data_IF_844632408344
#
_entry.id   IF_844632408344
#
_cell.length_a   1.000
_cell.length_b   1.000
_cell.length_c   1.000
_cell.angle_alpha   90.00
_cell.angle_beta   90.00
_cell.angle_gamma   90.00
#
_symmetry.space_group_name_H-M   'P 1'
#
loop_
_entity.id
_entity.type
_entity.pdbx_description
1 polymer ?
#
# COMPACT_ATOMS: atom_id res chain seq x y z
N UNK A 1 -56.41 -39.69 -22.78
CA UNK A 1 -54.99 -38.48 -23.28
C UNK A 1 -54.69 -38.38 -21.90
N UNK A 2 -53.55 -38.63 -22.30
CA UNK A 2 -52.09 -38.22 -22.03
C UNK A 2 -52.06 -36.87 -21.01
N UNK A 3 -51.31 -37.20 -20.50
CA UNK A 3 -49.36 -38.05 -20.23
C UNK A 3 -49.35 -37.56 -19.04
N UNK A 4 -48.23 -38.21 -17.59
CA UNK A 4 -47.42 -38.07 -16.62
C UNK A 4 -46.48 -37.23 -16.55
N UNK A 5 -46.07 -36.68 -16.10
CA UNK A 5 -44.64 -36.75 -15.55
C UNK A 5 -44.30 -35.98 -14.39
N UNK A 6 -43.62 -36.76 -13.39
CA UNK A 6 -42.90 -36.13 -11.82
C UNK A 6 -41.50 -36.38 -12.90
N UNK A 7 -40.50 -34.99 -12.47
CA UNK A 7 -39.29 -35.02 -12.76
C UNK A 7 -38.31 -34.05 -12.26
N UNK A 8 -37.63 -34.31 -11.48
CA UNK A 8 -36.51 -33.54 -11.38
C UNK A 8 -35.87 -32.44 -10.41
N UNK A 9 -35.20 -31.81 -9.88
CA UNK A 9 -34.82 -30.86 -9.69
C UNK A 9 -33.14 -30.94 -10.28
N UNK A 10 -33.60 -30.08 -11.53
CA UNK A 10 -32.24 -30.10 -12.42
C UNK A 10 -31.18 -29.13 -11.65
N UNK A 11 -30.54 -29.80 -11.15
CA UNK A 11 -28.95 -29.23 -10.50
C UNK A 11 -28.22 -28.12 -11.55
N UNK A 12 -28.45 -26.53 -11.38
CA UNK A 12 -27.59 -25.71 -12.21
C UNK A 12 -26.62 -26.44 -12.27
N UNK A 13 -25.99 -26.66 -13.17
CA UNK A 13 -24.37 -26.73 -13.45
C UNK A 13 -23.65 -25.61 -12.96
N UNK A 14 -22.50 -26.49 -12.05
CA UNK A 14 -21.57 -25.08 -11.84
C UNK A 14 -20.91 -25.09 -13.09
N UNK A 15 -20.48 -23.63 -13.42
CA UNK A 15 -19.98 -22.87 -14.50
C UNK A 15 -18.16 -23.73 -14.02
N UNK A 16 -17.78 -24.74 -14.55
CA UNK A 16 -16.40 -25.57 -14.54
C UNK A 16 -15.55 -24.32 -15.08
N UNK A 17 -14.70 -23.86 -14.10
CA UNK A 17 -13.75 -23.00 -14.32
C UNK A 17 -12.77 -23.87 -14.30
N UNK A 18 -12.24 -23.97 -15.20
CA UNK A 18 -11.01 -25.15 -15.71
C UNK A 18 -9.78 -24.08 -14.85
N UNK A 19 -9.02 -24.12 -13.34
CA UNK A 19 -8.00 -23.73 -13.31
C UNK A 19 -6.89 -23.97 -13.23
N UNK A 20 -6.33 -25.21 -14.67
CA UNK A 20 -5.49 -25.67 -14.43
C UNK A 20 -5.39 -26.58 -16.08
N UNK A 21 -5.33 -25.38 -16.82
CA UNK A 21 -4.87 -25.95 -18.65
C UNK A 21 -3.79 -26.36 -18.80
N UNK A 22 -2.49 -26.24 -18.14
CA UNK A 22 -1.26 -26.66 -18.39
C UNK A 22 -1.19 -27.76 -19.19
N UNK A 23 -0.79 -27.77 -20.61
CA UNK A 23 -0.58 -29.09 -21.58
C UNK A 23 -0.45 -30.86 -21.15
N UNK A 24 -1.00 -31.14 -21.35
CA UNK A 24 -1.01 -32.58 -21.73
C UNK A 24 -0.95 -33.82 -20.35
N UNK A 25 -1.51 -34.84 -21.07
CA UNK A 25 -1.61 -36.11 -20.31
C UNK A 25 -3.06 -36.22 -19.33
N UNK A 26 -3.82 -36.63 -20.12
CA UNK A 26 -5.33 -37.02 -19.91
C UNK A 26 -4.66 -38.29 -18.37
N UNK A 27 -5.93 -37.90 -17.56
CA UNK A 27 -6.34 -38.75 -15.89
C UNK A 27 -7.34 -38.07 -15.38
N UNK A 28 -8.29 -36.92 -15.77
CA UNK A 28 -9.28 -36.61 -14.81
C UNK A 28 -9.77 -37.46 -13.59
N UNK A 29 -9.17 -38.18 -12.38
CA UNK A 29 -9.78 -38.36 -11.57
C UNK A 29 -10.60 -36.92 -10.99
N UNK A 30 -11.35 -36.75 -10.59
CA UNK A 30 -12.41 -35.96 -10.22
C UNK A 30 -12.08 -36.21 -8.81
N UNK A 31 -11.20 -35.70 -8.01
CA UNK A 31 -11.34 -35.71 -6.55
C UNK A 31 -12.62 -34.53 -6.08
N UNK A 32 -13.29 -35.58 -5.72
CA UNK A 32 -14.40 -34.22 -4.31
C UNK A 32 -13.93 -33.34 -3.25
N UNK A 33 -13.27 -32.18 -3.82
CA UNK A 33 -12.79 -31.43 -2.94
C UNK A 33 -13.98 -30.87 -1.71
N UNK A 34 -14.35 -31.80 -0.80
CA UNK A 34 -15.13 -30.79 0.08
C UNK A 34 -14.58 -29.92 0.66
N UNK A 35 -14.52 -28.28 0.33
CA UNK A 35 -14.26 -27.28 1.14
C UNK A 35 -14.42 -27.47 2.68
N UNK A 36 -13.71 -26.90 3.77
CA UNK A 36 -14.05 -26.90 4.60
C UNK A 36 -14.41 -25.48 4.86
N UNK A 37 -14.37 -24.60 3.57
CA UNK A 37 -15.10 -23.33 3.64
C UNK A 37 -15.98 -23.22 3.28
N UNK A 38 -17.14 -24.20 2.91
CA UNK A 38 -18.47 -24.20 2.80
C UNK A 38 -19.20 -24.05 3.94
N UNK A 39 -18.66 -25.05 4.93
CA UNK A 39 -19.02 -24.60 6.55
C UNK A 39 -18.63 -23.34 7.16
N UNK A 40 -18.06 -22.30 6.95
CA UNK A 40 -17.73 -21.08 7.40
C UNK A 40 -18.41 -20.43 6.48
N UNK A 41 -18.50 -19.99 5.10
CA UNK A 41 -19.62 -19.57 4.42
C UNK A 41 -21.05 -19.50 4.56
N UNK A 42 -21.63 -20.71 5.15
CA UNK A 42 -22.79 -20.57 5.30
C UNK A 42 -22.78 -20.17 7.01
N UNK A 43 -22.09 -19.89 7.68
CA UNK A 43 -22.07 -19.36 9.12
C UNK A 43 -22.12 -17.94 9.36
N UNK A 44 -21.51 -17.03 8.49
CA UNK A 44 -21.33 -15.71 8.25
C UNK A 44 -21.97 -14.88 7.27
N UNK A 45 -23.35 -15.75 6.69
CA UNK A 45 -24.21 -14.72 5.89
C UNK A 45 -24.42 -13.75 6.09
N UNK A 46 -24.22 -13.17 7.05
CA UNK A 46 -24.91 -11.77 7.67
C UNK A 46 -24.70 -9.98 7.37
N UNK A 47 -23.21 -10.06 6.97
CA UNK A 47 -23.26 -8.76 6.11
C UNK A 47 -22.09 -8.69 5.29
N UNK A 48 -21.73 -9.63 4.28
CA UNK A 48 -21.17 -9.36 2.85
C UNK A 48 -21.68 -8.15 2.11
N UNK A 49 -21.38 -7.41 2.85
CA UNK A 49 -21.45 -6.29 2.05
C UNK A 49 -20.27 -6.73 0.06
N UNK A 50 -21.47 -6.45 -0.99
CA UNK A 50 -20.70 -6.53 -2.13
C UNK A 50 -19.51 -5.43 -2.15
N UNK A 51 -18.24 -5.48 -2.73
CA UNK A 51 -17.26 -4.69 -2.70
C UNK A 51 -18.14 -3.43 -3.09
N UNK A 52 -18.81 -3.79 -4.19
CA UNK A 52 -19.24 -2.45 -4.99
C UNK A 52 -20.42 -1.50 -3.52
N UNK A 53 -20.58 -2.16 -2.79
CA UNK A 53 -21.15 -1.19 -1.73
C UNK A 53 -20.48 -0.69 -0.27
N UNK A 54 -19.14 -1.36 -0.57
CA UNK A 54 -18.13 -0.63 0.33
C UNK A 54 -17.36 0.87 -0.30
N UNK A 55 -17.49 0.65 -1.45
CA UNK A 55 -17.07 1.60 -2.26
C UNK A 55 -18.27 2.96 -2.34
N UNK A 56 -19.94 2.82 -2.66
CA UNK A 56 -20.42 3.73 -2.53
C UNK A 56 -20.44 4.38 -1.17
N UNK A 57 -19.95 4.09 0.05
CA UNK A 57 -19.91 4.53 1.27
C UNK A 57 -18.89 4.93 1.66
N UNK A 58 -17.75 5.69 0.97
CA UNK A 58 -17.08 5.84 1.17
C UNK A 58 -17.04 7.74 1.40
N UNK A 59 -17.32 8.27 2.37
CA UNK A 59 -17.53 9.58 2.34
C UNK A 59 -16.87 10.86 1.41
N UNK A 60 -17.73 11.19 0.42
CA UNK A 60 -17.12 12.46 -0.43
C UNK A 60 -16.10 13.35 0.02
N UNK A 61 -16.48 13.78 1.57
CA UNK A 61 -15.62 14.39 2.57
C UNK A 61 -14.21 13.98 2.92
N UNK A 62 -14.28 12.48 3.42
CA UNK A 62 -13.11 12.00 3.60
C UNK A 62 -12.11 11.96 2.56
N UNK A 63 -12.66 11.58 1.27
CA UNK A 63 -11.64 11.79 0.07
C UNK A 63 -11.14 13.15 0.01
N UNK A 64 -12.01 14.51 0.27
CA UNK A 64 -11.01 15.66 0.14
C UNK A 64 -9.95 15.91 0.98
N UNK A 65 -10.65 15.32 2.32
CA UNK A 65 -9.31 15.83 3.37
C UNK A 65 -8.22 15.09 2.59
N UNK A 66 -8.73 13.70 2.33
CA UNK A 66 -6.82 13.04 2.16
C UNK A 66 -6.35 14.14 0.65
N UNK A 67 -7.01 14.56 -0.08
CA UNK A 67 -6.43 15.37 -1.38
C UNK A 67 -6.20 16.46 -1.06
N UNK A 68 -6.91 17.44 0.18
CA UNK A 68 -6.21 18.43 0.64
C UNK A 68 -4.89 18.36 1.64
N UNK A 69 -4.81 17.46 2.17
CA UNK A 69 -3.56 17.06 2.72
C UNK A 69 -2.52 16.34 1.89
N UNK A 70 -2.76 15.69 1.09
CA UNK A 70 -2.31 14.99 -0.06
C UNK A 70 -1.13 16.24 -1.04
N UNK A 71 -2.03 17.29 -1.61
CA UNK A 71 -1.14 18.57 -2.22
C UNK A 71 0.06 19.09 -1.61
N UNK A 72 -0.03 19.72 -0.23
CA UNK A 72 0.77 19.65 0.51
C UNK A 72 1.84 19.01 0.79
N UNK A 73 1.61 17.42 1.15
CA UNK A 73 2.88 16.64 1.50
C UNK A 73 3.62 15.95 0.13
N UNK A 74 2.95 16.13 -1.01
CA UNK A 74 3.85 16.19 -2.61
C UNK A 74 4.24 17.36 -2.40
N UNK A 75 3.95 19.04 -2.43
CA UNK A 75 4.92 19.63 -2.86
C UNK A 75 5.99 19.67 -1.82
N UNK A 76 5.74 19.48 -1.00
CA UNK A 76 6.98 19.62 0.37
C UNK A 76 8.15 19.02 -0.37
N UNK A 77 7.86 17.15 -0.57
CA UNK A 77 8.58 16.38 -1.03
C UNK A 77 9.46 16.58 -2.31
N UNK A 78 8.95 17.41 -3.41
CA UNK A 78 8.65 18.09 -4.15
C UNK A 78 10.38 19.08 -3.86
N UNK A 79 9.91 20.25 -3.38
CA UNK A 79 10.92 21.15 -2.65
C UNK A 79 11.63 20.71 -2.05
N UNK A 80 11.72 19.67 -1.05
CA UNK A 80 12.86 18.55 -0.25
C UNK A 80 14.44 18.15 -1.30
N UNK A 81 13.51 17.61 -1.82
CA UNK A 81 14.36 16.51 -2.73
C UNK A 81 14.61 18.12 -3.86
N UNK A 82 14.19 18.23 -4.48
CA UNK A 82 14.97 19.89 -5.24
C UNK A 82 16.15 20.64 -4.57
N UNK A 83 16.21 20.92 -3.26
CA UNK A 83 17.05 21.98 -2.77
C UNK A 83 18.12 20.62 -2.02
N UNK A 84 17.96 19.15 -2.06
CA UNK A 84 19.06 18.42 -1.26
C UNK A 84 19.85 18.12 -2.48
N UNK A 85 18.84 17.67 -3.89
CA UNK A 85 19.85 17.40 -4.87
C UNK A 85 21.16 17.92 -5.12
N UNK A 86 21.79 19.39 -4.74
CA UNK A 86 22.98 20.04 -5.18
C UNK A 86 23.95 19.14 -4.76
N UNK A 87 23.82 18.34 -3.14
CA UNK A 87 25.09 18.28 -2.12
C UNK A 87 25.20 16.41 -2.62
N UNK A 88 24.64 15.98 -3.72
CA UNK A 88 25.16 14.81 -4.04
C UNK A 88 25.35 14.38 -5.43
N UNK A 89 25.20 15.33 -6.27
CA UNK A 89 25.21 15.68 -7.93
C UNK A 89 26.81 15.86 -8.27
N UNK A 90 27.85 15.66 -7.35
CA UNK A 90 28.95 15.58 -7.67
C UNK A 90 29.67 14.40 -8.31
N UNK A 91 28.82 13.26 -7.91
CA UNK A 91 29.63 11.70 -8.49
C UNK A 91 28.77 11.41 -9.82
N UNK A 92 27.63 11.60 -9.97
CA UNK A 92 26.79 10.66 -11.06
C UNK A 92 25.83 11.63 -11.93
N UNK A 93 26.10 11.28 -12.85
CA UNK A 93 25.21 12.51 -14.02
C UNK A 93 23.63 12.50 -13.87
N UNK A 94 23.33 13.13 -13.19
CA UNK A 94 22.00 13.52 -12.64
C UNK A 94 20.94 13.95 -13.66
N UNK A 95 21.48 14.23 -14.94
CA UNK A 95 20.85 15.47 -16.07
C UNK A 95 20.03 15.03 -16.88
N UNK A 96 19.35 13.77 -16.46
CA UNK A 96 18.22 13.13 -17.61
C UNK A 96 16.95 12.23 -16.75
N UNK A 97 16.70 12.23 -15.41
CA UNK A 97 16.06 11.10 -14.83
C UNK A 97 14.59 11.98 -14.55
N UNK A 98 13.56 10.99 -14.93
CA UNK A 98 11.61 11.97 -15.18
C UNK A 98 12.05 11.73 -13.08
N UNK A 99 11.82 13.08 -12.76
CA UNK A 99 10.95 13.39 -11.33
C UNK A 99 11.90 13.35 -10.45
N UNK A 100 11.88 12.79 -9.38
CA UNK A 100 12.57 13.69 -8.13
C UNK A 100 13.53 11.95 -8.15
N UNK A 101 13.78 11.20 -9.12
CA UNK A 101 14.45 10.30 -9.40
C UNK A 101 16.20 10.23 -9.18
N UNK A 102 17.29 9.72 -8.44
CA UNK A 102 18.19 9.93 -8.60
C UNK A 102 18.92 10.79 -7.62
N UNK A 103 18.37 11.10 -6.66
CA UNK A 103 18.44 11.58 -5.43
C UNK A 103 18.49 10.62 -4.28
N UNK A 104 18.64 9.81 -4.00
CA UNK A 104 18.84 8.54 -3.08
C UNK A 104 18.68 8.91 -1.52
N UNK A 105 19.03 9.75 -1.17
CA UNK A 105 19.25 10.23 0.01
C UNK A 105 18.10 11.09 0.42
N UNK A 106 18.51 12.10 -0.25
CA UNK A 106 16.84 13.02 -0.40
C UNK A 106 15.61 12.04 -0.45
N UNK A 107 15.28 11.02 -1.26
CA UNK A 107 14.22 10.25 -1.26
C UNK A 107 14.13 9.21 -0.05
N UNK A 108 15.26 8.88 0.47
CA UNK A 108 15.47 8.01 1.79
C UNK A 108 15.12 9.16 3.14
N UNK A 109 15.24 10.76 3.22
CA UNK A 109 15.21 11.33 4.28
C UNK A 109 13.87 11.82 4.51
N UNK A 110 13.09 12.00 3.01
CA UNK A 110 11.78 12.40 2.89
C UNK A 110 10.83 10.85 3.86
N UNK A 111 11.26 10.39 3.66
CA UNK A 111 10.59 9.19 3.76
C UNK A 111 10.59 8.61 5.37
N UNK A 112 11.84 9.07 5.63
CA UNK A 112 11.89 9.36 7.42
C UNK A 112 10.96 10.15 7.95
N UNK A 113 11.22 11.09 7.37
CA UNK A 113 10.45 12.28 8.18
C UNK A 113 9.19 11.92 8.00
N UNK A 114 8.51 11.78 6.95
CA UNK A 114 7.13 10.98 6.68
C UNK A 114 6.64 10.34 8.17
N UNK A 115 7.80 9.13 7.68
CA UNK A 115 7.35 8.45 9.21
C UNK A 115 7.66 8.86 10.39
N UNK A 116 8.42 9.22 10.90
CA UNK A 116 8.11 10.01 11.86
C UNK A 116 6.99 11.05 12.21
N UNK A 117 6.49 11.82 11.45
CA UNK A 117 5.00 12.70 11.48
C UNK A 117 4.32 12.10 11.78
N UNK A 118 3.84 10.69 10.74
CA UNK A 118 2.90 9.56 11.20
C UNK A 118 3.01 8.90 12.32
N UNK A 119 4.60 8.25 13.23
CA UNK A 119 4.82 8.46 14.39
C UNK A 119 4.30 9.29 15.33
N UNK A 120 4.41 10.56 15.52
CA UNK A 120 3.88 11.67 16.20
C UNK A 120 2.16 11.68 16.38
N UNK A 121 2.02 11.45 14.62
CA UNK A 121 0.45 11.78 14.77
C UNK A 121 -0.13 10.33 15.43
N UNK A 122 0.33 8.94 15.08
CA UNK A 122 -0.50 7.90 15.94
C UNK A 122 0.25 8.15 17.26
N UNK A 123 0.68 8.06 17.96
CA UNK A 123 0.88 8.54 19.48
C UNK A 123 -0.47 9.47 19.87
N UNK A 124 -0.59 10.85 19.45
CA UNK A 124 -0.90 11.71 20.01
C UNK A 124 -2.71 11.61 19.98
N UNK A 125 -2.73 10.82 18.87
CA UNK A 125 -4.32 10.25 18.16
C UNK A 125 -4.56 8.59 19.33
N UNK A 126 -3.45 8.27 19.74
CA UNK A 126 -3.92 6.95 20.37
C UNK A 126 -4.36 7.26 21.21
N UNK A 127 -4.80 8.11 22.61
CA UNK A 127 -5.85 8.63 23.65
C UNK A 127 -7.81 8.18 22.97
N UNK A 128 -7.69 9.43 21.98
CA UNK A 128 -8.69 10.02 21.31
C UNK A 128 -8.28 10.03 19.27
N UNK A 129 -9.25 8.68 19.03
CA UNK A 129 -8.90 7.93 18.25
C UNK A 129 -9.88 9.50 16.87
N UNK A 130 -9.20 10.06 15.71
CA UNK A 130 -10.13 11.17 15.39
C UNK A 130 -9.92 11.02 14.21
N UNK A 131 -10.59 10.94 13.28
CA UNK A 131 -10.48 9.71 11.90
C UNK A 131 -10.45 10.72 10.79
N UNK A 132 -10.74 12.40 11.04
CA UNK A 132 -10.87 13.32 10.20
C UNK A 132 -9.00 13.72 9.58
N UNK A 133 -8.36 13.66 11.06
CA UNK A 133 -7.36 14.20 11.15
C UNK A 133 -6.07 13.24 10.69
N UNK A 134 -6.49 11.60 10.86
CA UNK A 134 -6.22 10.84 10.45
C UNK A 134 -6.01 10.49 8.63
N UNK A 135 -6.86 11.06 8.26
CA UNK A 135 -7.19 10.87 6.55
C UNK A 135 -6.50 12.53 6.47
N UNK A 136 -6.43 13.46 6.68
CA UNK A 136 -6.09 14.90 6.06
C UNK A 136 -4.43 14.64 6.42
N UNK A 137 -3.72 14.05 7.45
CA UNK A 137 -2.24 14.31 8.02
C UNK A 137 -1.71 12.59 7.60
N UNK A 138 -2.33 12.00 8.47
CA UNK A 138 -1.83 10.75 7.80
C UNK A 138 -1.62 10.11 6.65
N UNK A 139 -3.24 9.37 5.99
CA UNK A 139 -3.32 9.29 4.45
C UNK A 139 -3.05 10.27 3.35
N UNK A 140 -3.84 11.50 3.79
CA UNK A 140 -3.04 12.74 2.63
C UNK A 140 -1.46 13.07 3.15
N UNK A 141 -1.29 13.92 3.77
CA UNK A 141 0.20 14.61 3.76
C UNK A 141 1.27 13.70 4.29
N UNK A 142 1.26 12.82 5.26
CA UNK A 142 2.38 11.87 5.60
C UNK A 142 2.63 11.09 4.21
N UNK A 143 1.38 10.15 3.97
CA UNK A 143 1.15 9.52 2.65
C UNK A 143 2.36 9.93 1.30
N UNK A 144 1.67 11.32 1.04
CA UNK A 144 2.17 11.83 -0.43
C UNK A 144 3.16 12.66 -0.10
N UNK A 145 3.65 12.71 0.91
CA UNK A 145 5.23 13.03 1.21
C UNK A 145 6.44 12.29 1.33
N UNK A 146 5.59 11.14 1.71
CA UNK A 146 6.51 9.64 1.74
C UNK A 146 6.28 9.03 0.22
N UNK A 147 7.58 8.31 -0.41
CA UNK A 147 7.33 7.53 -1.61
C UNK A 147 8.34 6.15 -1.91
N UNK A 148 7.60 5.17 -2.01
CA UNK A 148 8.34 3.97 -2.13
C UNK A 148 8.73 3.65 -3.47
N UNK A 149 8.08 4.38 -4.34
CA UNK A 149 7.74 4.20 -6.31
C UNK A 149 9.19 4.99 -6.60
N UNK A 150 9.83 6.22 -6.09
CA UNK A 150 11.20 6.37 -6.06
C UNK A 150 12.27 6.05 -5.71
N UNK A 151 12.08 5.19 -4.04
CA UNK A 151 13.29 4.65 -3.77
C UNK A 151 13.58 3.60 -4.45
N UNK A 152 12.55 2.48 -5.51
CA UNK A 152 12.64 1.66 -6.11
C UNK A 152 13.50 1.93 -7.14
N UNK A 153 13.43 3.13 -7.67
CA UNK A 153 13.88 3.55 -8.82
C UNK A 153 15.59 4.09 -8.58
N UNK A 154 15.39 4.66 -7.52
CA UNK A 154 16.67 5.09 -6.93
C UNK A 154 17.84 3.69 -6.46
N UNK A 155 17.12 2.61 -6.21
CA UNK A 155 17.96 1.24 -5.96
C UNK A 155 18.33 0.61 -7.45
N UNK A 156 17.25 0.17 -8.23
CA UNK A 156 17.44 0.24 -9.59
C UNK A 156 18.76 0.80 -10.20
N UNK A 157 18.87 2.34 -10.23
CA UNK A 157 19.88 2.81 -10.94
C UNK A 157 20.68 2.37 -10.24
N UNK A 158 21.35 2.26 -8.84
CA UNK A 158 22.69 2.03 -8.89
C UNK A 158 22.96 0.64 -9.04
N UNK A 159 21.62 -0.59 -8.75
CA UNK A 159 22.08 -1.63 -9.02
C UNK A 159 22.67 -1.92 -10.91
N UNK A 160 22.03 -0.63 -11.54
CA UNK A 160 22.01 -0.82 -13.43
C UNK A 160 23.27 -0.89 -13.62
N UNK A 161 23.95 0.36 -12.75
CA UNK A 161 25.24 0.54 -12.44
C UNK A 161 26.35 0.43 -12.27
N UNK A 162 26.14 -0.64 -11.40
CA UNK A 162 27.06 -1.96 -10.67
C UNK A 162 26.79 -1.51 -9.03
N UNK A 163 26.81 -0.28 -8.81
CA UNK A 163 26.74 0.19 -6.27
C UNK A 163 26.14 -1.08 -6.54
N UNK A 164 26.30 -2.12 -6.25
CA UNK A 164 25.61 -3.34 -5.49
C UNK A 164 25.13 -2.31 -4.01
N UNK A 165 26.77 -2.71 -3.21
CA UNK A 165 26.64 -2.14 -1.90
C UNK A 165 25.63 -0.99 -1.65
N UNK A 166 25.56 -0.03 -2.52
CA UNK A 166 24.94 0.98 -2.13
C UNK A 166 23.62 1.00 -1.93
N UNK A 167 23.13 -0.01 -3.18
CA UNK A 167 21.94 -0.28 -3.27
C UNK A 167 21.45 -1.10 -2.29
N UNK A 168 22.17 -2.08 -1.78
CA UNK A 168 22.01 -2.70 -0.57
C UNK A 168 21.93 -1.99 0.73
N UNK A 169 22.49 -0.85 1.15
CA UNK A 169 22.78 0.32 1.83
C UNK A 169 21.81 1.00 1.89
N UNK A 170 21.35 1.45 1.00
CA UNK A 170 20.12 2.41 1.20
C UNK A 170 19.01 2.00 1.15
N UNK A 171 18.77 0.81 0.83
CA UNK A 171 17.74 -0.52 0.85
C UNK A 171 17.34 -0.74 2.61
N UNK A 172 18.22 -1.27 2.83
CA UNK A 172 18.41 -1.23 4.67
C UNK A 172 18.31 0.50 5.22
N UNK A 173 18.94 1.08 5.15
CA UNK A 173 19.09 2.20 5.73
C UNK A 173 17.91 2.85 5.96
N UNK A 174 16.94 2.85 4.26
CA UNK A 174 15.57 3.49 4.55
C UNK A 174 14.54 2.79 5.42
N UNK A 175 15.12 1.48 5.17
CA UNK A 175 13.79 0.70 6.47
C UNK A 175 14.30 0.88 8.17
N UNK A 176 15.75 0.64 8.27
CA UNK A 176 16.52 0.94 9.55
C UNK A 176 16.00 2.61 9.98
N UNK A 177 16.11 3.41 9.31
CA UNK A 177 15.74 4.85 9.74
C UNK A 177 13.68 5.31 9.43
N UNK A 178 13.46 4.80 8.37
CA UNK A 178 11.95 4.77 8.22
C UNK A 178 10.99 4.48 9.83
N UNK A 179 11.77 2.66 10.22
CA UNK A 179 10.72 2.45 11.04
C UNK A 179 11.79 3.16 12.72
N UNK A 180 12.59 3.82 12.46
CA UNK A 180 13.55 3.91 13.97
C UNK A 180 12.58 5.33 14.20
N UNK A 181 12.27 6.33 12.84
CA UNK A 181 12.05 7.53 13.19
C UNK A 181 10.52 7.58 13.00
N UNK A 182 9.37 6.20 13.12
CA UNK A 182 7.99 5.84 13.05
C UNK A 182 8.50 5.51 15.22
N UNK A 183 9.10 5.13 15.40
CA UNK A 183 9.01 4.67 16.68
C UNK A 183 9.92 5.60 18.09
N UNK A 184 10.30 6.89 17.31
CA UNK A 184 10.92 7.76 17.93
C UNK A 184 9.57 8.77 17.84
N UNK A 185 8.90 8.91 16.95
CA UNK A 185 7.83 9.52 16.75
C UNK A 185 6.66 9.50 17.41
N UNK A 186 6.70 7.93 17.05
CA UNK A 186 5.23 7.25 18.47
C UNK A 186 5.59 7.67 20.22
N UNK A 187 6.24 7.56 20.39
CA UNK A 187 7.49 7.72 21.88
C UNK A 187 7.20 9.04 21.85
N UNK A 188 7.96 10.24 21.34
CA UNK A 188 7.38 11.46 21.69
C UNK A 188 5.61 11.99 21.06
N UNK A 189 4.59 11.51 20.75
CA UNK A 189 3.13 11.55 20.26
C UNK A 189 2.66 11.21 21.91
N UNK A 190 2.88 10.42 22.33
CA UNK A 190 2.67 9.58 23.70
C UNK A 190 3.21 10.78 24.83
N UNK A 191 4.36 10.52 24.65
CA UNK A 191 4.94 11.88 26.17
C UNK A 191 4.37 13.24 25.69
N UNK A 192 3.67 14.05 24.26
CA UNK A 192 2.68 15.02 24.40
C UNK A 192 1.15 15.08 24.46
N UNK A 193 0.46 13.90 25.01
CA UNK A 193 -0.56 13.65 25.07
C UNK A 193 -0.78 13.41 27.11
N UNK A 194 -1.65 14.27 27.35
CA UNK A 194 -1.27 14.43 29.15
C UNK A 194 -2.19 13.48 29.51
#
# INVERSE_FOLDING_TARGET
MISTSASGWKAAAAPLTCVNCWRRWNLCRAVLYESPLAHWVARNTTTWKSPSAMVESQSLGGALLVALGAAPGACLRWWLVRQWSPAWAGRHRQHQLPGNAGAPWATMAVNGMASGALGVLAGVLAPHPQGEAWLWLGVGFAGSLSTFSTLMVDVTLLLRTGHRQEALGLTGASVVAGYGLLALGLALGEALTP
#
